data_IF_003950150711
#
_entry.id   IF_003950150711
#
_cell.length_a   1.000
_cell.length_b   1.000
_cell.length_c   1.000
_cell.angle_alpha   90.00
_cell.angle_beta   90.00
_cell.angle_gamma   90.00
#
_symmetry.space_group_name_H-M   'P 1'
#
loop_
_entity.id
_entity.type
_entity.pdbx_description
1 polymer ?
#
# COMPACT_ATOMS: atom_id res chain seq x y z
N UNK A 1 -15.12 4.23 -3.25
CA UNK A 1 -13.82 5.13 -4.33
C UNK A 1 -12.88 4.97 -4.14
N UNK A 2 -11.69 4.58 -5.15
CA UNK A 2 -10.59 4.07 -5.23
C UNK A 2 -9.42 4.77 -5.01
N UNK A 3 -8.04 4.45 -4.50
CA UNK A 3 -7.33 5.87 -4.65
C UNK A 3 -5.63 4.77 -4.75
N UNK A 4 -4.99 4.68 -6.33
CA UNK A 4 -3.88 3.62 -6.45
C UNK A 4 -2.85 4.15 -5.07
N UNK A 5 -2.07 3.13 -4.44
CA UNK A 5 -1.23 3.62 -3.88
C UNK A 5 0.35 3.17 -4.43
N UNK A 6 -0.08 2.03 -5.25
CA UNK A 6 1.24 1.18 -6.04
C UNK A 6 0.36 0.64 -7.53
N UNK A 7 0.94 1.06 -8.54
CA UNK A 7 0.21 0.26 -9.96
C UNK A 7 0.90 -0.28 -10.69
N UNK A 8 0.60 -1.53 -11.19
CA UNK A 8 1.84 -2.64 -11.62
C UNK A 8 3.10 -2.61 -11.74
N UNK A 9 3.35 -2.11 -10.08
CA UNK A 9 5.18 -2.24 -10.10
C UNK A 9 5.64 -3.53 -9.90
N UNK A 10 6.73 -3.53 -11.04
CA UNK A 10 8.02 -4.52 -11.11
C UNK A 10 9.06 -4.63 -9.73
N UNK A 11 8.43 -5.86 -8.97
CA UNK A 11 9.81 -5.93 -7.78
C UNK A 11 10.82 -5.68 -7.58
N UNK A 12 11.36 -6.38 -9.14
CA UNK A 12 12.39 -6.22 -9.48
C UNK A 12 13.35 -4.89 -9.89
N UNK A 13 12.82 -4.11 -9.90
CA UNK A 13 13.32 -2.60 -10.71
C UNK A 13 12.78 -1.47 -9.84
N UNK A 14 11.27 -1.41 -9.39
CA UNK A 14 10.24 -0.62 -8.58
C UNK A 14 11.32 -0.38 -7.37
N UNK A 15 11.49 1.18 -7.54
CA UNK A 15 11.74 1.81 -6.17
C UNK A 15 10.66 3.35 -5.73
N UNK A 16 9.10 2.52 -5.06
CA UNK A 16 8.63 3.73 -4.68
C UNK A 16 8.83 4.64 -3.89
N UNK A 17 9.06 5.42 -4.06
CA UNK A 17 9.48 6.79 -2.71
C UNK A 17 8.34 7.98 -2.69
N UNK A 18 7.21 7.62 -3.66
CA UNK A 18 6.07 8.70 -3.62
C UNK A 18 5.22 8.75 -2.24
N UNK A 19 5.02 9.35 -1.79
CA UNK A 19 3.94 9.68 -0.81
C UNK A 19 2.75 9.72 -1.08
N UNK A 20 1.46 9.04 -0.87
CA UNK A 20 -0.04 9.02 -2.21
C UNK A 20 -0.85 9.43 -1.23
N UNK A 21 -1.79 10.67 -0.95
CA UNK A 21 -2.94 11.09 -0.09
C UNK A 21 -4.03 10.20 -0.09
N UNK A 22 -4.69 9.46 1.14
CA UNK A 22 -6.03 8.96 0.93
C UNK A 22 -6.81 10.13 1.73
N UNK A 23 -8.21 10.00 1.43
CA UNK A 23 -8.89 10.89 1.73
C UNK A 23 -10.05 10.44 2.12
N UNK A 24 -10.10 9.47 2.19
CA UNK A 24 -11.38 8.31 2.92
C UNK A 24 -11.01 8.61 4.19
N UNK A 25 -11.92 8.71 5.32
CA UNK A 25 -11.78 8.38 6.65
C UNK A 25 -11.57 6.88 7.42
N UNK A 26 -12.42 6.20 6.26
CA UNK A 26 -12.19 4.73 6.39
C UNK A 26 -11.92 4.00 5.29
N UNK A 27 -10.71 3.34 4.93
CA UNK A 27 -10.55 2.58 3.79
C UNK A 27 -9.87 1.21 4.05
N UNK A 28 -9.93 0.18 3.18
CA UNK A 28 -9.53 -1.07 3.27
C UNK A 28 -8.13 -1.40 2.21
N UNK A 29 -7.23 -2.09 2.60
CA UNK A 29 -6.30 -2.20 1.53
C UNK A 29 -6.22 -3.34 0.44
N UNK A 30 -6.74 -3.17 -0.61
CA UNK A 30 -6.49 -4.47 -1.47
C UNK A 30 -5.25 -4.08 -2.84
N UNK A 31 -4.50 -5.50 -2.40
CA UNK A 31 -3.13 -6.00 -3.53
C UNK A 31 -3.21 -7.03 -4.23
N UNK A 32 -2.60 -7.14 -5.40
CA UNK A 32 -2.88 -7.55 -6.50
C UNK A 32 -1.55 -8.15 -6.58
N UNK A 33 -1.46 -9.61 -7.21
CA UNK A 33 0.02 -10.21 -7.87
C UNK A 33 1.31 -9.81 -7.27
N UNK A 34 0.89 -9.91 -5.51
CA UNK A 34 1.54 -10.24 -4.63
C UNK A 34 2.00 -11.68 -4.18
N UNK A 35 3.53 -12.50 -4.76
CA UNK A 35 3.46 -13.62 -4.66
C UNK A 35 4.33 -14.06 -3.45
N UNK A 36 5.45 -13.61 -3.86
CA UNK A 36 6.95 -14.01 -3.12
C UNK A 36 7.42 -12.53 -2.42
N UNK A 37 7.47 -11.29 -2.99
CA UNK A 37 7.86 -10.45 -2.60
C UNK A 37 7.27 -10.17 -1.11
N UNK A 38 7.73 -9.15 -0.18
CA UNK A 38 7.35 -8.62 1.02
C UNK A 38 7.15 -7.29 0.95
N UNK A 39 5.61 -6.76 1.34
CA UNK A 39 5.83 -4.87 0.74
C UNK A 39 5.41 -4.59 2.28
N UNK A 40 5.35 -3.39 2.50
CA UNK A 40 5.17 -2.70 3.54
C UNK A 40 4.50 -1.45 2.96
N UNK A 41 3.63 -0.90 3.83
CA UNK A 41 2.73 0.43 3.55
C UNK A 41 2.97 1.23 5.34
N UNK A 42 3.62 2.54 4.94
CA UNK A 42 4.08 3.26 5.80
C UNK A 42 2.85 4.22 5.34
N UNK A 43 2.67 4.69 6.81
CA UNK A 43 1.67 5.74 6.85
C UNK A 43 2.21 7.13 7.53
N UNK A 44 2.11 8.01 7.19
CA UNK A 44 2.30 9.03 7.84
C UNK A 44 1.20 10.09 8.17
N UNK A 45 0.64 9.56 9.87
CA UNK A 45 -0.23 10.33 10.31
C UNK A 45 0.59 11.85 10.54
N UNK A 46 -0.13 12.73 10.80
CA UNK A 46 0.48 14.27 11.28
C UNK A 46 1.31 13.25 12.55
N UNK A 47 0.58 12.35 13.78
CA UNK A 47 0.77 12.09 15.13
C UNK A 47 1.32 10.32 14.94
N UNK A 48 1.58 10.34 14.17
CA UNK A 48 2.49 8.48 14.19
C UNK A 48 2.84 8.03 13.20
N UNK A 49 3.84 7.38 12.98
CA UNK A 49 4.03 6.15 11.70
C UNK A 49 3.87 5.24 12.04
N UNK A 50 2.94 4.24 10.90
CA UNK A 50 2.45 3.60 11.48
C UNK A 50 3.10 2.40 10.55
N UNK A 51 3.90 1.36 10.67
CA UNK A 51 4.33 0.25 9.56
C UNK A 51 2.88 -1.26 9.28
N UNK A 52 3.13 -0.89 7.91
CA UNK A 52 1.20 -1.97 7.75
C UNK A 52 2.40 -3.07 7.00
N UNK A 53 1.89 -4.06 7.39
CA UNK A 53 2.46 -5.34 6.40
C UNK A 53 1.09 -5.76 5.83
N UNK A 54 1.31 -5.89 4.40
CA UNK A 54 0.24 -6.13 3.28
C UNK A 54 -0.19 -7.58 2.96
N UNK A 55 0.73 -8.27 4.09
CA UNK A 55 -0.42 -9.92 4.23
C UNK A 55 -1.33 -9.54 4.74
N UNK A 56 -2.34 -8.78 4.97
CA UNK A 56 -3.54 -8.52 5.48
C UNK A 56 -4.40 -8.05 4.44
N UNK A 57 -4.48 -8.48 3.35
CA UNK A 57 -5.58 -8.08 2.45
C UNK A 57 -6.58 -7.99 3.21
N UNK A 58 -7.17 -7.25 2.69
CA UNK A 58 -9.05 -6.59 3.62
C UNK A 58 -9.05 -5.80 4.68
N UNK A 59 -7.41 -5.55 5.40
CA UNK A 59 -7.53 -4.71 6.36
C UNK A 59 -8.32 -3.38 6.42
N UNK A 60 -8.87 -3.10 7.42
CA UNK A 60 -9.48 -1.53 7.57
C UNK A 60 -8.23 -0.69 8.00
N UNK A 61 -8.32 0.62 7.44
CA UNK A 61 -7.47 1.60 7.96
C UNK A 61 -8.02 2.60 8.30
N UNK A 62 -7.92 3.48 8.67
CA UNK A 62 -8.76 5.08 9.40
C UNK A 62 -7.32 6.19 8.68
N UNK A 63 -8.06 6.88 8.27
CA UNK A 63 -7.55 8.13 7.52
C UNK A 63 -8.06 9.61 7.66
N UNK A 64 -8.11 10.77 7.32
CA UNK A 64 -6.99 10.59 5.59
C UNK A 64 -5.88 10.76 6.42
N UNK A 65 -4.56 10.10 5.52
CA UNK A 65 -3.30 10.09 6.07
C UNK A 65 -2.29 10.08 4.75
N UNK A 66 -1.38 9.91 4.61
CA UNK A 66 -0.35 9.89 3.29
C UNK A 66 0.18 8.91 3.87
N UNK A 67 0.37 7.78 2.54
CA UNK A 67 1.04 6.35 2.70
C UNK A 67 2.38 6.04 1.43
N UNK A 68 3.45 4.70 1.84
CA UNK A 68 3.75 4.94 1.23
C UNK A 68 4.13 3.10 1.23
N UNK A 69 4.12 2.68 -0.10
CA UNK A 69 4.78 1.62 -0.05
C UNK A 69 5.86 1.04 -0.59
N UNK A 70 6.28 0.18 0.43
CA UNK A 70 8.19 -0.44 0.10
C UNK A 70 8.13 -1.29 0.38
N UNK A 71 9.09 -1.99 -0.91
CA UNK A 71 9.48 -3.17 -0.93
C UNK A 71 10.55 -4.19 -0.03
N UNK A 72 10.20 -4.48 1.10
CA UNK A 72 11.20 -4.98 2.04
C UNK A 72 12.14 -6.53 1.71
N UNK A 73 11.09 -7.07 0.81
CA UNK A 73 12.06 -8.18 0.20
C UNK A 73 11.63 -8.33 -1.24
N UNK A 74 12.46 -8.33 -2.33
CA UNK A 74 11.87 -8.32 -3.66
C UNK A 74 11.78 -9.94 -4.45
N UNK A 75 10.10 -10.02 -5.05
CA UNK A 75 9.82 -11.07 -5.59
C UNK A 75 10.60 -11.36 -6.76
N UNK A 76 9.76 -12.19 -7.16
CA UNK A 76 9.74 -12.84 -8.88
C UNK A 76 8.50 -12.18 -9.84
N UNK A 77 7.37 -12.26 -9.10
CA UNK A 77 6.26 -11.26 -10.11
C UNK A 77 5.99 -10.43 -10.64
N UNK A 78 5.98 -10.64 -11.75
CA UNK A 78 5.50 -9.64 -12.95
C UNK A 78 5.43 -7.93 -12.96
N UNK A 79 4.31 -7.89 -11.96
CA UNK A 79 3.46 -6.74 -11.40
C UNK A 79 2.73 -6.84 -10.30
N UNK A 80 2.75 -5.78 -8.92
CA UNK A 80 2.25 -5.94 -8.17
C UNK A 80 1.37 -4.26 -8.40
N UNK A 81 0.14 -4.63 -7.74
CA UNK A 81 -0.55 -3.11 -7.46
C UNK A 81 -1.37 -3.47 -5.66
N UNK A 82 -0.85 -1.92 -5.36
CA UNK A 82 -1.87 -1.72 -4.15
C UNK A 82 -2.74 -0.80 -4.16
N UNK A 83 -3.97 -0.81 -3.85
CA UNK A 83 -5.05 0.22 -3.94
C UNK A 83 -5.91 0.65 -2.27
N UNK A 84 -6.04 1.64 -2.17
CA UNK A 84 -7.03 2.08 -0.66
C UNK A 84 -8.67 1.94 -1.27
N UNK A 85 -9.29 1.16 -1.22
CA UNK A 85 -10.86 1.23 -0.96
C UNK A 85 -11.49 1.70 0.15
N UNK A 86 -12.10 2.88 -0.39
CA UNK A 86 -12.98 3.48 0.82
C UNK A 86 -13.94 2.50 1.57
N UNK A 87 -13.97 2.76 2.46
CA UNK A 87 -14.95 1.38 3.59
C UNK A 87 -15.75 2.49 4.23
N UNK A 88 -17.61 1.48 4.52
CA UNK A 88 -18.17 2.41 4.82
C UNK A 88 -18.51 2.11 6.25
#
# INVERSE_FOLDING_TARGET
MEIPILLGSNPKIANPVEWIPIRFNEWVSRVEGLENSKLVLYSKDPNTKVTLTLSLNGQVFYGPCLVRAEFVKRGTERAVSIFAEEHK
#
